data_IF_040927178802
#
_entry.id   IF_040927178802
#
_cell.length_a   1.000
_cell.length_b   1.000
_cell.length_c   1.000
_cell.angle_alpha   90.00
_cell.angle_beta   90.00
_cell.angle_gamma   90.00
#
_symmetry.space_group_name_H-M   'P 1'
#
loop_
_entity.id
_entity.type
_entity.pdbx_description
1 polymer ?
#
# COMPACT_ATOMS: atom_id res chain seq x y z
N UNK A 1 18.52 17.82 6.16
CA UNK A 1 17.10 16.72 5.74
C UNK A 1 16.49 15.95 7.28
N UNK A 2 17.45 15.98 7.85
CA UNK A 2 16.80 15.23 9.46
C UNK A 2 16.17 16.00 10.09
N UNK A 3 15.86 17.35 9.97
CA UNK A 3 15.20 18.09 11.04
C UNK A 3 13.60 18.35 10.37
N UNK A 4 13.40 17.61 9.83
CA UNK A 4 12.27 17.85 8.96
C UNK A 4 11.07 16.42 9.40
N UNK A 5 11.80 15.36 10.28
CA UNK A 5 11.43 14.56 10.77
C UNK A 5 11.46 14.72 12.46
N UNK A 6 10.89 15.28 12.93
CA UNK A 6 10.55 15.62 14.42
C UNK A 6 9.80 13.81 14.86
N UNK A 7 10.60 13.59 15.52
CA UNK A 7 10.00 11.60 16.42
C UNK A 7 8.94 11.31 15.39
N UNK A 8 9.11 10.51 14.23
CA UNK A 8 8.74 9.53 13.62
C UNK A 8 9.61 8.48 14.02
N UNK A 9 9.99 7.85 15.50
CA UNK A 9 10.18 6.88 15.67
C UNK A 9 9.21 6.02 14.92
N UNK A 10 9.09 4.97 13.99
CA UNK A 10 7.61 4.14 13.68
C UNK A 10 8.40 2.85 14.90
N UNK A 11 7.68 2.74 15.69
CA UNK A 11 7.77 1.38 16.16
C UNK A 11 6.92 0.58 15.24
N UNK A 12 7.47 -0.77 15.79
CA UNK A 12 6.58 -2.34 15.02
C UNK A 12 5.56 -2.26 14.62
N UNK A 13 4.76 -2.26 13.68
CA UNK A 13 3.26 -2.55 13.69
C UNK A 13 2.89 -4.19 13.23
N UNK A 14 1.95 -4.46 12.66
CA UNK A 14 1.65 -5.59 12.17
C UNK A 14 0.01 -5.31 11.41
N UNK A 15 0.24 -5.63 10.15
CA UNK A 15 -0.44 -5.11 8.89
C UNK A 15 -1.06 -7.13 8.65
N UNK A 16 -2.59 -6.42 8.67
CA UNK A 16 -3.42 -7.52 8.48
C UNK A 16 -4.49 -7.88 6.68
N UNK A 17 -3.65 -8.33 6.11
CA UNK A 17 -4.34 -9.13 4.81
C UNK A 17 -5.67 -9.92 4.81
N UNK A 18 -6.57 -9.52 3.84
CA UNK A 18 -8.23 -10.08 4.31
C UNK A 18 -8.60 -10.06 3.06
N UNK A 19 -8.79 -8.95 1.97
CA UNK A 19 -9.62 -8.77 1.17
C UNK A 19 -8.75 -8.82 0.05
N UNK A 20 -9.24 -9.51 -1.32
CA UNK A 20 -8.52 -9.51 -2.39
C UNK A 20 -9.37 -8.77 -3.43
N UNK A 21 -8.43 -7.45 -4.26
CA UNK A 21 -8.83 -6.92 -5.02
C UNK A 21 -8.28 -6.64 -5.92
N UNK A 22 -8.08 -5.72 -7.24
CA UNK A 22 -8.07 -5.41 -8.13
C UNK A 22 -8.15 -4.09 -8.33
N UNK A 23 -6.47 -3.81 -8.52
CA UNK A 23 -6.02 -2.55 -8.92
C UNK A 23 -5.51 -2.25 -10.53
N UNK A 24 -5.82 -1.11 -11.40
CA UNK A 24 -5.06 -0.79 -12.27
C UNK A 24 -4.24 0.55 -11.85
N UNK A 25 -3.43 0.78 -12.93
CA UNK A 25 -2.26 1.50 -12.68
C UNK A 25 -2.90 2.90 -13.40
N UNK A 26 -2.93 4.14 -13.22
CA UNK A 26 -3.46 5.43 -14.19
C UNK A 26 -3.56 5.43 -15.37
N UNK A 27 -2.25 4.69 -16.23
CA UNK A 27 -2.49 4.90 -17.61
C UNK A 27 -3.41 3.85 -18.10
N UNK A 28 -3.80 2.45 -17.10
CA UNK A 28 -4.17 1.16 -17.60
C UNK A 28 -3.69 0.50 -18.56
N UNK A 29 -2.31 0.65 -18.48
CA UNK A 29 -1.51 -0.66 -19.13
C UNK A 29 -0.86 -1.89 -18.29
N UNK A 30 -1.20 -2.31 -16.89
CA UNK A 30 -1.31 -2.81 -15.84
C UNK A 30 -2.68 -3.15 -15.44
N UNK A 31 -2.97 -4.23 -14.99
CA UNK A 31 -3.35 -4.84 -14.37
C UNK A 31 -3.01 -5.86 -12.84
N UNK A 32 -3.37 -5.38 -11.80
CA UNK A 32 -2.87 -5.73 -10.44
C UNK A 32 -3.80 -7.14 -9.52
N UNK A 33 -3.75 -8.49 -9.51
CA UNK A 33 -4.26 -9.06 -7.93
C UNK A 33 -3.81 -8.79 -6.79
N UNK A 34 -4.72 -8.31 -6.04
CA UNK A 34 -4.21 -7.69 -4.58
C UNK A 34 -4.40 -8.22 -3.59
N UNK A 35 -3.73 -8.32 -2.21
CA UNK A 35 -4.54 -8.70 -0.99
C UNK A 35 -4.71 -6.81 -0.53
N UNK A 36 -5.87 -6.41 0.09
CA UNK A 36 -6.18 -4.91 0.44
C UNK A 36 -6.07 -5.01 2.43
N UNK A 37 -4.81 -4.13 3.22
CA UNK A 37 -4.78 -4.29 4.07
C UNK A 37 -6.46 -4.09 4.96
N UNK A 38 -6.95 -4.43 6.27
CA UNK A 38 -8.30 -4.63 6.43
C UNK A 38 -8.70 -3.83 7.76
N UNK A 39 -7.36 -3.98 9.03
CA UNK A 39 -7.77 -3.86 10.19
C UNK A 39 -6.58 -3.27 10.55
N UNK A 40 -5.72 -4.43 11.01
CA UNK A 40 -4.74 -3.95 11.62
C UNK A 40 -3.50 -2.96 10.65
N UNK A 41 -2.96 -1.94 11.01
CA UNK A 41 -1.87 -1.22 9.90
C UNK A 41 -2.00 -0.27 9.16
N UNK A 42 -3.61 -0.18 8.97
CA UNK A 42 -4.14 0.45 8.40
C UNK A 42 -4.20 2.26 8.25
N UNK A 43 -3.88 2.06 10.32
CA UNK A 43 -3.86 3.38 10.52
C UNK A 43 -2.06 3.97 10.45
N UNK A 44 -1.20 3.29 10.47
CA UNK A 44 0.07 3.18 10.81
C UNK A 44 0.56 3.55 9.41
N UNK A 45 0.45 2.89 8.46
CA UNK A 45 0.50 3.28 6.46
C UNK A 45 -0.51 4.41 6.63
N UNK A 46 -1.26 5.11 6.87
CA UNK A 46 -2.24 6.52 6.43
C UNK A 46 -1.34 7.24 7.09
N UNK A 47 -0.98 7.39 8.26
CA UNK A 47 0.20 8.04 8.89
C UNK A 47 1.47 8.31 8.07
N UNK A 48 2.29 6.98 7.70
CA UNK A 48 3.03 7.03 6.73
C UNK A 48 3.11 8.01 5.09
N UNK A 49 1.52 7.91 4.84
CA UNK A 49 1.28 8.71 3.43
C UNK A 49 1.62 10.00 3.82
N UNK A 50 0.46 10.63 5.07
CA UNK A 50 0.26 11.95 5.18
C UNK A 50 1.91 12.61 5.87
N UNK A 51 3.08 11.82 6.71
CA UNK A 51 4.02 12.50 7.08
C UNK A 51 4.56 12.73 5.02
N UNK A 52 4.59 11.86 4.07
CA UNK A 52 4.99 11.89 2.41
C UNK A 52 4.33 13.30 1.97
N UNK A 53 3.00 13.35 1.90
CA UNK A 53 2.61 14.38 1.72
C UNK A 53 2.48 15.79 2.13
N UNK A 54 2.74 15.98 3.04
CA UNK A 54 3.72 17.04 4.25
C UNK A 54 4.64 17.69 3.60
N UNK A 55 5.77 16.85 3.40
CA UNK A 55 6.71 17.04 2.70
C UNK A 55 6.40 17.53 0.99
N UNK A 56 5.57 16.91 0.37
CA UNK A 56 5.57 16.67 -1.00
C UNK A 56 4.87 18.12 -0.99
N UNK A 57 3.75 18.24 -0.28
CA UNK A 57 3.47 19.92 -0.28
C UNK A 57 4.46 21.27 -0.42
N UNK A 58 4.98 20.72 0.76
CA UNK A 58 6.45 21.81 1.34
C UNK A 58 7.04 22.40 -0.36
N UNK A 59 7.39 20.95 -1.16
CA UNK A 59 7.94 21.25 -2.28
C UNK A 59 6.99 21.38 -3.99
N UNK A 60 5.87 21.69 -3.46
CA UNK A 60 4.84 21.77 -4.57
C UNK A 60 4.44 20.55 -5.63
N UNK A 61 5.07 19.55 -5.18
CA UNK A 61 4.58 18.35 -5.37
C UNK A 61 3.27 17.53 -5.44
N UNK A 62 3.20 17.00 -6.04
CA UNK A 62 1.35 16.00 -6.18
C UNK A 62 1.27 15.13 -4.99
N UNK A 63 0.30 15.56 -4.35
CA UNK A 63 -0.23 14.67 -2.64
C UNK A 63 -0.62 12.99 -3.43
N UNK A 64 -0.42 12.48 -2.55
CA UNK A 64 -0.61 11.10 -2.87
C UNK A 64 -2.45 10.95 -2.91
N UNK A 65 -2.84 9.64 -3.35
CA UNK A 65 -4.15 9.48 -3.67
C UNK A 65 -5.11 9.73 -2.81
N UNK A 66 -6.40 10.69 -3.21
CA UNK A 66 -7.28 11.04 -1.98
C UNK A 66 -7.87 10.15 -0.91
N UNK A 67 -7.92 9.24 -1.60
CA UNK A 67 -8.23 7.23 -0.85
C UNK A 67 -7.27 6.50 -0.78
N UNK A 68 -6.43 6.68 0.19
CA UNK A 68 -5.44 5.74 0.24
C UNK A 68 -5.83 4.62 0.34
N UNK A 69 -5.70 3.29 -0.29
CA UNK A 69 -5.87 2.03 0.02
C UNK A 69 -4.69 0.91 0.13
N UNK A 70 -4.19 0.72 1.85
CA UNK A 70 -2.83 -0.10 1.27
C UNK A 70 -2.94 -1.47 1.11
N UNK A 71 -2.10 -1.78 0.52
CA UNK A 71 -2.24 -3.30 -0.45
C UNK A 71 -0.95 -3.93 -0.78
N UNK A 72 -1.04 -5.14 -0.75
CA UNK A 72 0.39 -5.75 -1.55
C UNK A 72 0.23 -6.60 -2.71
N UNK A 73 0.28 -6.33 -3.80
CA UNK A 73 0.22 -6.76 -5.29
C UNK A 73 1.01 -8.37 -5.51
N UNK A 74 -0.05 -9.33 -5.81
CA UNK A 74 0.57 -10.58 -5.66
C UNK A 74 1.15 -11.23 -7.05
N UNK A 75 0.42 -10.70 -7.99
CA UNK A 75 0.87 -10.66 -9.41
C UNK A 75 0.34 -9.38 -10.45
N UNK A 76 0.50 -9.34 -11.70
CA UNK A 76 0.28 -8.51 -12.43
C UNK A 76 -0.13 -8.95 -14.35
N UNK A 77 -0.92 -8.36 -14.70
CA UNK A 77 -0.91 -8.62 -16.37
C UNK A 77 -0.61 -7.15 -17.12
N UNK A 78 -0.43 -7.80 -18.21
CA UNK A 78 -0.22 -6.44 -19.49
C UNK A 78 -2.10 -5.85 -19.75
N UNK A 79 -2.10 -4.82 -19.83
CA UNK A 79 -3.37 -4.34 -20.09
C UNK A 79 -4.29 -4.06 -19.14
N UNK A 80 -5.17 -3.85 -19.31
CA UNK A 80 -6.42 -3.52 -18.41
C UNK A 80 -7.63 -4.77 -18.77
N UNK A 81 -7.31 -5.90 -18.00
CA UNK A 81 -7.77 -6.94 -17.94
C UNK A 81 -8.58 -7.30 -16.75
N UNK A 82 -9.02 -6.35 -15.74
CA UNK A 82 -9.63 -5.61 -14.68
C UNK A 82 -10.76 -6.23 -14.39
N UNK A 83 -11.76 -6.71 -15.63
CA UNK A 83 -12.92 -7.47 -15.81
C UNK A 83 -12.84 -8.59 -15.20
N UNK A 84 -11.87 -9.74 -15.83
CA UNK A 84 -12.00 -11.10 -15.09
C UNK A 84 -11.03 -11.40 -13.96
N UNK A 85 -10.27 -10.57 -14.01
CA UNK A 85 -9.88 -10.44 -12.61
C UNK A 85 -10.16 -10.08 -11.47
N UNK A 86 -11.91 -9.03 -11.82
CA UNK A 86 -12.31 -9.03 -10.56
C UNK A 86 -13.45 -9.60 -10.70
N UNK A 87 -13.93 -10.74 -11.33
CA UNK A 87 -14.47 -11.80 -10.78
C UNK A 87 -13.69 -12.91 -10.35
N UNK A 88 -12.39 -12.90 -10.66
CA UNK A 88 -11.38 -14.00 -9.68
C UNK A 88 -11.35 -13.37 -8.54
N UNK A 89 -11.09 -12.23 -7.74
CA UNK A 89 -11.23 -11.71 -6.79
C UNK A 89 -12.33 -12.11 -6.23
N UNK A 90 -13.03 -11.98 -6.81
CA UNK A 90 -15.07 -11.94 -6.13
C UNK A 90 -15.38 -13.56 -5.68
N UNK A 91 -14.86 -14.49 -6.28
CA UNK A 91 -14.53 -15.59 -6.00
C UNK A 91 -14.04 -16.34 -5.12
N UNK A 92 -12.56 -15.87 -5.29
CA UNK A 92 -11.82 -15.94 -3.65
C UNK A 92 -12.00 -15.07 -2.99
N UNK A 93 -12.56 -14.40 -2.49
CA UNK A 93 -13.64 -13.69 -1.62
C UNK A 93 -14.74 -14.26 -1.09
N UNK A 94 -15.67 -15.11 -2.44
CA UNK A 94 -16.58 -15.73 -1.85
C UNK A 94 -15.80 -17.24 -1.14
N UNK A 95 -15.14 -18.07 -1.86
CA UNK A 95 -14.37 -19.10 -1.07
C UNK A 95 -13.78 -18.61 -0.26
N UNK A 96 -13.27 -17.91 0.20
CA UNK A 96 -12.63 -17.88 0.95
C UNK A 96 -13.49 -17.75 3.11
N UNK A 97 -12.89 -18.99 3.33
CA UNK A 97 -13.54 -19.26 4.98
C UNK A 97 -13.05 -18.55 6.52
N UNK A 98 -12.16 -17.62 5.70
CA UNK A 98 -11.36 -16.67 7.31
C UNK A 98 -10.96 -15.05 6.55
N UNK A 99 -11.19 -14.30 7.62
CA UNK A 99 -11.18 -13.10 7.51
C UNK A 99 -9.69 -12.30 7.19
N UNK A 100 -9.26 -13.36 8.38
CA UNK A 100 -7.66 -12.91 8.09
C UNK A 100 -6.89 -14.29 7.08
N UNK A 101 -6.40 -13.64 6.12
CA UNK A 101 -5.66 -14.62 5.21
C UNK A 101 -3.55 -15.17 5.54
N UNK A 102 -3.73 -12.95 5.64
CA UNK A 102 -2.35 -12.98 5.98
C UNK A 102 -2.04 -11.81 6.99
N UNK A 103 -1.29 -12.05 7.97
CA UNK A 103 -0.29 -10.89 8.57
C UNK A 103 1.02 -11.00 9.04
N UNK A 104 1.60 -9.83 9.04
CA UNK A 104 3.19 -9.46 8.80
C UNK A 104 3.68 -8.44 9.83
N UNK A 105 4.56 -8.55 10.21
CA UNK A 105 4.96 -7.21 10.87
C UNK A 105 5.99 -6.66 10.26
N UNK A 106 5.44 -5.13 10.24
CA UNK A 106 6.02 -4.21 9.52
C UNK A 106 7.46 -3.53 10.15
N UNK A 107 8.39 -3.69 10.30
CA UNK A 107 9.38 -3.66 10.88
C UNK A 107 10.55 -2.42 10.46
N UNK A 108 10.09 -1.95 9.07
CA UNK A 108 10.81 -0.72 8.43
C UNK A 108 10.25 -0.31 6.99
N UNK A 109 10.30 1.16 7.44
CA UNK A 109 9.77 1.94 6.07
C UNK A 109 11.37 2.59 4.89
N UNK A 110 11.28 2.15 4.07
CA UNK A 110 12.34 2.80 2.87
C UNK A 110 11.68 3.70 1.91
N UNK A 111 12.42 4.92 1.35
CA UNK A 111 12.12 5.67 0.77
C UNK A 111 12.70 5.41 -0.48
N UNK A 112 12.80 5.20 -2.01
CA UNK A 112 13.22 5.06 -2.99
C UNK A 112 13.32 5.89 -3.57
N UNK A 113 14.45 7.11 -3.61
CA UNK A 113 14.36 8.01 -4.61
C UNK A 113 15.57 7.67 -6.04
N UNK A 114 14.76 7.50 -7.59
CA UNK A 114 16.09 6.92 -8.57
C UNK A 114 16.28 5.71 -8.39
N UNK A 115 17.85 5.41 -7.91
CA UNK A 115 18.69 4.19 -7.65
C UNK A 115 18.90 4.35 -5.90
N UNK A 116 18.50 5.08 -5.48
CA UNK A 116 19.03 5.41 -3.94
C UNK A 116 17.63 5.01 -3.66
N UNK A 117 18.05 4.24 -1.81
CA UNK A 117 17.14 3.89 -1.32
C UNK A 117 17.53 4.70 0.35
N UNK A 118 16.50 4.84 1.23
CA UNK A 118 16.36 5.78 2.28
C UNK A 118 15.76 5.15 3.26
N UNK A 119 16.81 4.28 4.49
CA UNK A 119 15.96 4.11 5.93
C UNK A 119 14.94 5.52 6.42
N UNK A 120 13.55 4.87 6.19
CA UNK A 120 12.92 6.19 7.13
C UNK A 120 13.14 5.81 8.80
N UNK A 121 12.92 4.82 8.56
CA UNK A 121 13.22 4.14 10.40
C UNK A 121 13.25 2.51 9.73
N UNK A 122 13.49 1.91 10.82
CA UNK A 122 14.10 0.42 11.37
C UNK A 122 13.88 0.18 12.62
#
# INVERSE_FOLDING_TARGET
>A
MNEYFGHVGGSSYFAEFGSWEVFTNDERTRTFLSLEVIKAGVCEMHKQVLAVDEVFKLHNLPTFYKDPRPHISIGWAVGDVSIPLKTLADDLNRFQNKELLWSSQVKKVECKAGQRVYVIWQ
#
